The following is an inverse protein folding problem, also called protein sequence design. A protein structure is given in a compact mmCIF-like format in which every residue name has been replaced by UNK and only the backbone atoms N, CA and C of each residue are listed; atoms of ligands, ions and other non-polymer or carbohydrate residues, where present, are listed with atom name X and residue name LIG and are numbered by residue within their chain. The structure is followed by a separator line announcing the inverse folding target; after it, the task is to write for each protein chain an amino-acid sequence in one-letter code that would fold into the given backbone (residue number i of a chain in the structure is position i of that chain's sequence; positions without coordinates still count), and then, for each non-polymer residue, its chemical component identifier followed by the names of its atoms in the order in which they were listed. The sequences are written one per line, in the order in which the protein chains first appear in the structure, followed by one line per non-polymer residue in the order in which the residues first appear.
data_IF_293728758299
#
_entry.id   IF_293728758299
#
_cell.length_a   1.000
_cell.length_b   1.000
_cell.length_c   1.000
_cell.angle_alpha   90.00
_cell.angle_beta   90.00
_cell.angle_gamma   90.00
#
_symmetry.space_group_name_H-M   'P 1'
#
loop_
_entity.id
_entity.type
_entity.pdbx_description
1 polymer ?
#
# COMPACT_ATOMS: atom_id res chain seq x y z
N UNK A 1 1.61 0.81 -15.27
CA UNK A 1 2.23 0.33 -13.32
C UNK A 1 1.47 1.40 -12.64
N UNK A 2 0.55 0.97 -11.61
CA UNK A 2 0.25 1.08 -10.39
C UNK A 2 1.29 2.14 -9.58
N UNK A 3 1.05 3.41 -9.08
CA UNK A 3 1.52 4.18 -8.41
C UNK A 3 1.23 4.07 -6.90
N UNK A 4 -0.04 4.36 -6.84
CA UNK A 4 -1.18 3.83 -5.74
C UNK A 4 -1.99 2.94 -6.18
N UNK A 5 -2.24 1.88 -5.17
CA UNK A 5 -3.53 0.81 -5.33
C UNK A 5 -4.63 1.47 -3.97
N UNK A 6 -5.63 0.72 -4.42
CA UNK A 6 -6.93 0.96 -3.54
C UNK A 6 -7.62 -0.55 -2.80
N UNK A 7 -7.01 -0.69 -1.60
CA UNK A 7 -7.53 -2.16 -1.15
C UNK A 7 -8.48 -2.42 -0.52
N UNK A 8 -9.85 -1.69 -0.63
CA UNK A 8 -11.22 -1.40 0.05
C UNK A 8 -11.48 -2.24 -1.23
N UNK A 9 -11.17 -2.28 -2.26
CA UNK A 9 -11.54 -2.75 -3.75
C UNK A 9 -11.18 -4.01 -3.65
N UNK A 10 -12.11 -5.16 -3.20
CA UNK A 10 -11.04 -6.82 -3.25
C UNK A 10 -10.38 -6.96 -4.51
N UNK A 11 -11.05 -6.87 -5.24
CA UNK A 11 -10.10 -6.63 -6.84
C UNK A 11 -8.71 -6.50 -6.64
N UNK A 12 -8.17 -5.24 -6.50
CA UNK A 12 -7.12 -4.44 -5.99
C UNK A 12 -6.46 -5.27 -5.17
N UNK A 13 -7.16 -5.92 -3.92
CA UNK A 13 -6.39 -6.27 -2.89
C UNK A 13 -5.81 -8.18 -3.22
N UNK A 14 -6.73 -8.33 -4.33
CA UNK A 14 -6.36 -9.65 -4.81
C UNK A 14 -5.22 -9.40 -5.69
N UNK A 15 -5.01 -8.62 -6.25
CA UNK A 15 -3.91 -8.10 -7.07
C UNK A 15 -2.02 -8.21 -6.30
N UNK A 16 -2.57 -7.48 -5.32
CA UNK A 16 -1.38 -7.17 -4.24
C UNK A 16 -1.01 -9.27 -3.62
N UNK A 17 -1.63 -9.59 -3.03
CA UNK A 17 -1.70 -10.45 -1.96
C UNK A 17 -1.56 -11.78 -3.39
N UNK A 18 -1.37 -11.68 -4.17
CA UNK A 18 -1.13 -13.16 -5.31
C UNK A 18 -0.46 -12.52 -6.45
N UNK A 19 0.91 -11.52 -5.80
CA UNK A 19 1.90 -11.18 -6.15
C UNK A 19 1.70 -11.01 -7.48
N UNK A 20 0.65 -10.43 -8.80
CA UNK A 20 -0.51 -9.95 -9.68
C UNK A 20 -0.19 -8.75 -9.80
N UNK A 21 0.18 -7.97 -9.05
CA UNK A 21 0.06 -6.14 -9.32
C UNK A 21 1.73 -5.88 -9.65
N UNK A 22 1.37 -4.96 -10.80
CA UNK A 22 2.51 -4.35 -11.29
C UNK A 22 3.12 -6.23 -12.29
N UNK A 23 2.39 -6.88 -12.62
CA UNK A 23 3.50 -7.86 -13.88
C UNK A 23 3.76 -7.44 -15.34
N UNK A 24 4.59 -7.83 -15.25
CA UNK A 24 4.56 -7.62 -16.89
C UNK A 24 5.22 -9.11 -17.25
N UNK A 25 4.29 -9.59 -18.48
CA UNK A 25 3.95 -11.01 -19.11
C UNK A 25 5.47 -10.56 -20.43
N UNK A 26 5.98 -11.51 -20.24
CA UNK A 26 7.37 -11.82 -21.60
C UNK A 26 6.95 -12.38 -22.77
N UNK A 27 6.40 -11.63 -23.90
CA UNK A 27 5.70 -11.59 -25.17
C UNK A 27 6.17 -12.94 -26.21
N UNK A 28 7.12 -13.59 -25.57
CA UNK A 28 8.07 -14.64 -26.20
C UNK A 28 7.84 -15.82 -25.63
N UNK A 29 8.01 -16.09 -24.09
CA UNK A 29 8.37 -17.16 -23.56
C UNK A 29 6.25 -16.88 -22.38
N UNK A 30 5.73 -16.26 -22.31
CA UNK A 30 4.89 -16.26 -21.33
C UNK A 30 5.35 -16.05 -19.76
N UNK A 31 6.42 -16.18 -19.39
CA UNK A 31 6.21 -15.79 -18.07
C UNK A 31 6.34 -14.37 -17.32
N UNK A 32 5.94 -14.50 -16.42
CA UNK A 32 5.30 -13.23 -16.00
C UNK A 32 6.18 -13.24 -14.44
N UNK A 33 6.74 -11.65 -14.75
CA UNK A 33 7.53 -10.70 -13.78
C UNK A 33 6.81 -9.83 -13.26
N UNK A 34 7.04 -9.47 -11.54
CA UNK A 34 6.43 -8.77 -10.85
C UNK A 34 7.61 -7.67 -11.24
N UNK A 35 6.75 -6.71 -11.19
CA UNK A 35 7.89 -5.28 -11.88
C UNK A 35 8.50 -4.82 -9.86
N UNK A 36 9.53 -4.73 -9.90
CA UNK A 36 10.47 -3.95 -8.86
C UNK A 36 9.72 -2.02 -8.48
N UNK A 37 8.78 -2.26 -8.71
CA UNK A 37 8.41 -0.85 -9.14
C UNK A 37 7.53 -0.15 -7.48
N UNK A 38 8.10 1.08 -7.20
CA UNK A 38 7.87 1.26 -6.15
C UNK A 38 6.17 2.05 -5.98
N UNK A 39 5.45 1.72 -5.13
CA UNK A 39 3.96 2.08 -4.88
C UNK A 39 3.09 2.24 -3.69
N UNK A 40 2.35 2.59 -3.69
CA UNK A 40 1.32 2.72 -2.21
C UNK A 40 0.17 1.78 -2.68
N UNK A 41 -0.19 1.08 -1.32
CA UNK A 41 -1.45 0.31 -0.82
C UNK A 41 -1.77 1.64 -0.18
N UNK A 42 -3.26 1.61 -0.42
CA UNK A 42 -3.91 2.53 0.77
C UNK A 42 -5.38 1.85 1.25
N UNK A 43 -6.02 2.00 1.90
CA UNK A 43 -7.42 1.44 2.27
C UNK A 43 -8.13 2.39 3.18
N UNK A 44 -9.19 3.64 2.32
CA UNK A 44 -10.02 4.51 2.75
C UNK A 44 -10.42 4.33 4.09
N UNK A 45 -11.50 2.85 3.88
CA UNK A 45 -12.40 2.40 5.24
C UNK A 45 -11.76 1.76 6.35
N UNK A 46 -10.18 1.61 6.46
CA UNK A 46 -9.41 1.21 7.18
C UNK A 46 -8.51 2.36 8.00
N UNK A 47 -8.72 3.37 7.22
CA UNK A 47 -7.73 4.93 7.30
C UNK A 47 -6.22 4.67 7.36
N UNK A 48 -5.69 3.79 6.20
CA UNK A 48 -4.05 3.81 6.38
C UNK A 48 -3.48 3.52 5.00
N UNK A 49 -2.48 3.80 5.00
CA UNK A 49 -1.37 3.13 3.41
C UNK A 49 -0.30 3.07 4.13
N UNK A 50 0.25 2.00 3.21
CA UNK A 50 1.60 1.74 3.51
C UNK A 50 2.78 1.94 1.72
N UNK A 51 3.93 2.26 1.97
CA UNK A 51 4.19 1.71 0.54
C UNK A 51 5.01 0.72 0.45
N UNK A 52 5.51 0.13 -0.41
CA UNK A 52 6.24 -0.50 -0.92
C UNK A 52 7.31 0.06 -1.83
N UNK A 53 8.33 0.27 -1.08
CA UNK A 53 9.48 1.34 -1.70
C UNK A 53 10.74 -0.25 -1.29
N UNK A 54 11.27 -0.94 -2.96
CA UNK A 54 12.00 -1.73 -2.87
C UNK A 54 13.55 -0.93 -2.88
N UNK A 55 13.62 0.11 -3.90
CA UNK A 55 14.57 0.81 -3.68
C UNK A 55 13.84 2.61 -3.15
N UNK A 56 14.94 2.94 -2.96
CA UNK A 56 14.92 4.24 -2.75
C UNK A 56 14.54 5.28 -3.77
N UNK A 57 12.84 6.28 -3.49
CA UNK A 57 12.29 7.04 -4.65
C UNK A 57 12.03 8.48 -4.16
N UNK A 58 13.10 9.82 -4.06
CA UNK A 58 12.35 10.87 -3.82
C UNK A 58 11.30 11.53 -4.38
N UNK A 59 10.62 11.04 -5.20
CA UNK A 59 8.83 11.36 -5.24
C UNK A 59 7.98 10.75 -4.25
N UNK A 60 8.68 9.98 -3.47
CA UNK A 60 7.71 9.50 -2.44
C UNK A 60 7.88 10.53 -1.36
N UNK A 61 9.07 10.93 -1.06
CA UNK A 61 9.53 12.23 -0.19
C UNK A 61 8.66 13.40 -0.45
N UNK A 62 8.22 13.86 -2.07
CA UNK A 62 7.70 15.06 -2.41
C UNK A 62 5.81 14.78 -2.16
N UNK A 63 5.80 13.24 -2.63
CA UNK A 63 4.47 12.57 -2.32
C UNK A 63 4.09 13.11 -0.57
N UNK A 64 4.67 12.65 0.15
CA UNK A 64 4.95 12.89 1.42
C UNK A 64 4.62 14.26 2.45
N UNK A 65 5.30 15.20 1.35
CA UNK A 65 5.39 16.47 2.09
C UNK A 65 3.70 16.96 1.27
N UNK A 66 3.55 16.65 0.63
CA UNK A 66 2.22 17.34 -0.23
C UNK A 66 1.28 17.05 0.02
N UNK A 67 1.32 15.30 0.96
CA UNK A 67 -0.03 14.70 1.87
C UNK A 67 0.65 15.87 3.66
N UNK A 68 1.29 15.69 4.05
CA UNK A 68 1.19 16.88 4.90
C UNK A 68 0.73 18.14 4.92
N UNK A 69 0.47 19.00 3.60
CA UNK A 69 0.20 20.03 3.17
C UNK A 69 -1.18 20.03 2.73
N UNK A 70 -1.90 19.07 2.30
CA UNK A 70 -3.01 18.37 2.33
C UNK A 70 -3.96 18.11 3.26
N UNK A 71 -3.49 17.10 3.58
CA UNK A 71 -3.83 16.01 4.20
C UNK A 71 -3.92 16.26 6.12
N UNK A 72 -2.74 16.97 6.54
CA UNK A 72 -2.33 17.55 7.57
C UNK A 72 -1.10 16.55 8.22
N UNK A 73 -0.35 16.52 9.11
CA UNK A 73 1.16 16.42 9.03
C UNK A 73 0.98 14.94 9.95
N UNK A 74 0.09 14.46 10.44
CA UNK A 74 -0.88 12.77 10.88
C UNK A 74 -1.77 12.35 10.18
N UNK A 75 -1.85 12.54 8.76
CA UNK A 75 -2.67 12.04 8.24
C UNK A 75 -1.88 10.55 7.26
N UNK A 76 -2.88 9.35 7.91
CA UNK A 76 -2.12 8.57 7.47
C UNK A 76 -1.41 7.93 6.09
N UNK A 77 -1.70 9.44 5.42
CA UNK A 77 -0.90 9.14 3.50
C UNK A 77 0.66 9.57 4.24
N UNK A 78 0.76 10.72 5.17
CA UNK A 78 1.86 11.48 5.57
C UNK A 78 2.56 10.30 5.66
N UNK A 79 2.25 9.72 6.98
CA UNK A 79 2.82 9.08 7.93
C UNK A 79 2.64 7.25 7.49
N UNK A 80 2.56 6.73 6.38
CA UNK A 80 2.65 5.83 5.46
C UNK A 80 3.58 5.14 5.64
N UNK A 81 4.46 4.21 6.42
CA UNK A 81 5.56 3.22 6.56
C UNK A 81 6.07 3.06 5.51
N UNK A 82 7.08 2.84 4.62
CA UNK A 82 7.53 2.30 3.72
C UNK A 82 8.62 1.12 3.85
N UNK A 83 8.38 0.16 3.35
CA UNK A 83 8.74 -1.18 3.43
C UNK A 83 9.65 -1.71 2.00
N UNK A 84 10.99 -1.77 2.39
CA UNK A 84 11.37 -2.86 1.24
C UNK A 84 11.22 -4.05 0.83
N UNK A 85 10.86 -5.15 1.53
CA UNK A 85 10.80 -6.39 1.65
C UNK A 85 9.11 -6.55 1.56
N UNK A 86 9.52 -7.18 0.31
CA UNK A 86 7.48 -7.80 0.05
C UNK A 86 6.94 -8.36 0.50
N UNK A 87 7.80 -9.34 1.24
CA UNK A 87 6.81 -10.42 2.74
C UNK A 87 6.04 -9.09 3.54
N UNK A 88 7.11 -8.57 3.65
CA UNK A 88 6.91 -7.50 5.19
C UNK A 88 5.96 -6.49 4.58
N UNK A 89 5.63 -6.06 3.54
CA UNK A 89 4.70 -5.15 3.01
C UNK A 89 3.43 -6.09 3.32
N UNK A 90 3.36 -7.15 2.37
CA UNK A 90 2.00 -8.00 2.30
C UNK A 90 1.60 -7.88 4.07
N UNK A 91 2.65 -8.53 4.92
CA UNK A 91 2.16 -8.72 6.18
C UNK A 91 1.73 -7.34 7.09
N UNK A 92 2.65 -6.44 6.73
CA UNK A 92 2.10 -4.97 7.56
C UNK A 92 0.55 -4.28 6.83
N UNK A 93 0.19 -4.85 5.75
CA UNK A 93 -1.18 -4.22 4.87
C UNK A 93 -2.26 -5.12 5.88
N UNK A 94 -1.85 -6.71 6.02
CA UNK A 94 -2.76 -7.84 6.83
C UNK A 94 -2.75 -7.23 8.18
N UNK A 95 -1.56 -6.67 9.34
CA UNK A 95 -1.36 -6.28 10.05
C UNK A 95 -2.20 -4.72 10.69
N UNK A 96 -2.65 -4.22 10.03
CA UNK A 96 -3.62 -2.85 9.63
C UNK A 96 -4.40 -3.00 9.34
N UNK A 97 -4.60 -4.17 8.78
CA UNK A 97 -6.22 -5.01 8.36
C UNK A 97 -7.09 -5.16 9.57
N UNK A 98 -5.94 -6.20 9.80
CA UNK A 98 -6.92 -6.96 11.05
C UNK A 98 -7.28 -5.59 12.86
N UNK A 99 -6.19 -5.05 12.79
CA UNK A 99 -6.12 -4.25 13.82
C UNK A 99 -7.07 -3.43 13.82
N UNK A 100 -7.63 -2.82 12.55
CA UNK A 100 -9.18 -2.04 12.63
C UNK A 100 -10.54 -2.70 12.56
N UNK A 101 -10.24 -4.23 12.48
CA UNK A 101 -11.08 -5.09 12.62
C UNK A 101 -11.61 -5.43 14.51
N UNK A 102 -10.69 -5.43 14.88
CA UNK A 102 -10.72 -5.61 16.44
C UNK A 102 -11.19 -4.44 17.38
N UNK A 103 -11.80 -3.39 16.91
CA UNK A 103 -11.90 -2.82 17.34
C UNK A 103 -13.43 -2.61 17.90
N UNK A 104 -14.17 -3.56 18.67
CA UNK A 104 -15.83 -3.52 18.96
C UNK A 104 -15.51 -2.04 19.62
N UNK A 105 -16.80 -1.28 19.09
CA UNK A 105 -17.79 -0.21 19.50
C UNK A 105 -17.66 -0.42 21.29
N UNK A 106 -16.48 -0.06 22.01
CA UNK A 106 -16.65 0.30 23.46
C UNK A 106 -16.25 1.85 23.86
N UNK A 107 -17.10 2.37 23.85
CA UNK A 107 -17.93 3.61 24.64
C UNK A 107 -18.82 4.09 23.83
N UNK A 108 -20.26 3.74 24.09
CA UNK A 108 -21.35 4.85 24.47
C UNK A 108 -21.58 5.06 25.91
N UNK A 109 -21.12 6.24 26.46
CA UNK A 109 -21.65 7.06 27.64
C UNK A 109 -22.95 6.76 28.09
#
# INVERSE_FOLDING_TARGET
MYRTIWGEYPEYRELVMTDMINVATCPQCSRKLRANYPFMYTNKDKTFAVWYEPHYDSRIDDDTKMYRQFAGEDSYFATAPRIKNWNEFKETIIKFEIAFTSLPCTRCY
#
